data_IF_110669430620
#
_entry.id   IF_110669430620
#
_cell.length_a   1.000
_cell.length_b   1.000
_cell.length_c   1.000
_cell.angle_alpha   90.00
_cell.angle_beta   90.00
_cell.angle_gamma   90.00
#
_symmetry.space_group_name_H-M   'P 1'
#
loop_
_entity.id
_entity.type
_entity.pdbx_description
1 polymer ?
#
# COMPACT_ATOMS: atom_id res chain seq x y z
N UNK A 1 -28.50 -57.13 -48.23
CA UNK A 1 -27.15 -56.72 -47.17
C UNK A 1 -26.96 -55.58 -46.39
N UNK A 2 -27.77 -55.43 -45.19
CA UNK A 2 -26.91 -55.62 -44.11
C UNK A 2 -25.81 -54.81 -43.83
N UNK A 3 -25.41 -53.66 -43.67
CA UNK A 3 -25.60 -53.80 -41.53
C UNK A 3 -25.91 -52.51 -41.42
N UNK A 4 -26.22 -52.53 -39.23
CA UNK A 4 -26.48 -51.63 -39.00
C UNK A 4 -25.23 -51.49 -37.80
N UNK A 5 -24.88 -50.45 -37.69
CA UNK A 5 -24.45 -50.24 -35.91
C UNK A 5 -25.21 -49.30 -35.20
N UNK A 6 -25.53 -49.83 -33.91
CA UNK A 6 -26.18 -48.81 -33.26
C UNK A 6 -25.60 -49.51 -31.76
N UNK A 7 -24.90 -48.64 -30.71
CA UNK A 7 -24.10 -49.30 -29.82
C UNK A 7 -25.06 -48.64 -28.39
N UNK A 8 -25.60 -49.78 -27.81
CA UNK A 8 -26.01 -49.69 -26.50
C UNK A 8 -25.62 -49.95 -25.69
N UNK A 9 -25.54 -48.95 -24.59
CA UNK A 9 -25.11 -49.15 -22.82
C UNK A 9 -25.13 -50.70 -22.33
N UNK A 10 -24.40 -51.14 -21.73
CA UNK A 10 -24.76 -52.14 -20.46
C UNK A 10 -23.74 -51.73 -19.48
N UNK A 11 -24.04 -51.56 -17.97
CA UNK A 11 -23.33 -51.78 -17.18
C UNK A 11 -22.97 -52.91 -16.10
N UNK A 12 -22.61 -52.49 -14.88
CA UNK A 12 -22.63 -53.19 -13.92
C UNK A 12 -21.40 -54.63 -13.09
N UNK A 13 -21.48 -55.47 -12.48
CA UNK A 13 -21.11 -54.06 -11.05
C UNK A 13 -19.88 -53.90 -9.95
N UNK A 14 -19.63 -53.30 -9.40
CA UNK A 14 -19.03 -53.17 -7.73
C UNK A 14 -18.14 -53.94 -7.43
N UNK A 15 -16.66 -53.13 -7.25
CA UNK A 15 -15.81 -53.35 -6.03
C UNK A 15 -15.85 -52.26 -5.43
N UNK A 16 -15.95 -52.15 -4.09
CA UNK A 16 -15.96 -51.12 -3.33
C UNK A 16 -14.37 -51.09 -2.78
N UNK A 17 -13.78 -50.02 -3.01
CA UNK A 17 -12.39 -49.37 -2.84
C UNK A 17 -12.52 -48.28 -1.75
N UNK A 18 -12.09 -48.76 -0.66
CA UNK A 18 -12.41 -47.68 0.79
C UNK A 18 -11.73 -46.88 0.00
N UNK A 19 -12.35 -45.55 0.68
CA UNK A 19 -11.71 -44.13 0.55
C UNK A 19 -10.66 -43.61 1.56
N UNK A 20 -9.28 -44.35 1.14
CA UNK A 20 -8.50 -43.77 2.31
C UNK A 20 -7.62 -42.16 1.39
N UNK A 21 -8.61 -41.45 2.16
CA UNK A 21 -8.28 -39.91 1.93
C UNK A 21 -6.64 -39.91 2.68
N UNK A 22 -5.90 -39.78 2.06
CA UNK A 22 -4.10 -39.44 2.91
C UNK A 22 -4.22 -38.81 3.83
N UNK A 23 -4.27 -38.76 5.40
CA UNK A 23 -4.31 -37.57 6.30
C UNK A 23 -3.17 -36.94 6.08
N UNK A 24 -3.00 -35.34 5.80
CA UNK A 24 -1.49 -34.92 5.76
C UNK A 24 -0.68 -35.24 7.00
N UNK A 25 -0.06 -35.51 7.13
CA UNK A 25 1.39 -35.11 8.51
C UNK A 25 0.97 -34.18 9.12
N UNK A 26 0.68 -33.81 10.34
CA UNK A 26 0.19 -32.83 11.54
C UNK A 26 1.07 -31.89 11.11
N UNK A 27 0.67 -30.73 10.45
CA UNK A 27 0.90 -29.10 10.46
C UNK A 27 1.93 -28.82 11.67
N UNK A 28 3.00 -28.24 11.95
CA UNK A 28 3.56 -27.90 13.11
C UNK A 28 3.21 -26.91 12.45
N UNK A 29 2.42 -25.81 13.42
CA UNK A 29 2.15 -24.67 12.94
C UNK A 29 3.09 -23.45 13.82
N UNK A 30 4.33 -23.27 13.36
CA UNK A 30 4.83 -22.12 13.73
C UNK A 30 4.81 -20.73 12.83
N UNK A 31 3.71 -20.48 13.12
CA UNK A 31 3.33 -19.15 13.03
C UNK A 31 4.43 -18.55 14.08
N UNK A 32 4.95 -17.36 13.60
CA UNK A 32 5.90 -16.76 15.08
C UNK A 32 5.03 -15.84 15.98
N UNK A 33 4.11 -16.22 16.68
CA UNK A 33 3.35 -15.85 17.62
C UNK A 33 4.65 -15.44 18.82
N UNK A 34 5.05 -14.27 18.98
CA UNK A 34 5.75 -13.69 20.73
C UNK A 34 5.28 -14.41 21.52
N UNK A 35 5.64 -15.70 21.88
CA UNK A 35 5.28 -16.26 23.19
C UNK A 35 6.92 -16.58 23.79
N UNK A 36 6.55 -16.19 24.74
CA UNK A 36 7.43 -16.29 26.02
C UNK A 36 7.69 -17.87 26.07
N UNK A 37 8.80 -18.67 25.85
CA UNK A 37 9.45 -19.71 26.31
C UNK A 37 9.83 -19.36 27.96
N UNK A 38 9.19 -19.99 28.89
CA UNK A 38 9.18 -19.77 30.02
C UNK A 38 9.64 -21.59 30.60
N UNK A 39 11.03 -21.25 30.63
CA UNK A 39 11.53 -22.79 31.15
C UNK A 39 10.86 -23.22 32.41
N UNK A 40 10.52 -24.52 32.85
CA UNK A 40 10.40 -24.83 33.98
C UNK A 40 11.24 -25.25 34.76
N UNK A 41 11.55 -24.50 35.51
CA UNK A 41 12.15 -24.64 36.95
C UNK A 41 13.81 -25.52 36.91
N UNK A 42 14.20 -24.28 37.09
CA UNK A 42 15.86 -24.56 38.36
C UNK A 42 15.85 -23.30 38.91
N UNK A 43 15.72 -23.34 40.21
CA UNK A 43 16.47 -22.63 41.48
C UNK A 43 15.84 -21.20 41.31
N UNK A 44 15.99 -20.24 41.78
CA UNK A 44 16.11 -18.90 41.66
C UNK A 44 17.16 -18.47 42.51
N UNK A 45 18.09 -18.19 41.21
CA UNK A 45 19.44 -17.02 41.41
C UNK A 45 18.89 -15.93 41.13
N UNK A 46 19.88 -14.88 42.03
CA UNK A 46 18.66 -13.55 42.38
C UNK A 46 19.64 -13.00 40.85
N UNK A 47 19.28 -12.49 39.76
CA UNK A 47 20.00 -11.55 38.90
C UNK A 47 20.39 -12.28 37.81
N UNK A 48 20.06 -13.07 37.03
CA UNK A 48 20.48 -13.09 35.23
C UNK A 48 19.75 -12.30 34.37
N UNK A 49 20.61 -10.99 34.16
CA UNK A 49 20.44 -10.38 33.43
C UNK A 49 20.14 -10.16 31.94
N UNK A 50 19.01 -10.51 31.83
CA UNK A 50 18.92 -11.42 30.33
C UNK A 50 19.03 -9.47 29.33
N UNK A 51 20.18 -9.64 28.61
CA UNK A 51 19.80 -8.50 27.70
C UNK A 51 19.47 -9.28 26.23
N UNK A 52 18.49 -8.23 25.77
CA UNK A 52 17.69 -8.27 24.25
C UNK A 52 18.46 -7.71 23.37
N UNK A 53 19.01 -8.66 22.37
CA UNK A 53 19.65 -7.71 21.26
C UNK A 53 19.15 -7.99 19.42
N UNK A 54 19.22 -6.90 19.00
CA UNK A 54 18.96 -7.02 17.51
C UNK A 54 19.22 -8.40 16.73
N UNK A 55 18.31 -8.45 15.90
CA UNK A 55 18.71 -10.15 15.16
C UNK A 55 19.35 -9.12 13.95
N UNK A 56 19.22 -8.24 13.72
CA UNK A 56 19.68 -7.50 12.60
C UNK A 56 21.57 -6.68 13.36
N UNK A 57 21.01 -5.83 13.81
CA UNK A 57 22.02 -5.28 14.38
C UNK A 57 22.92 -5.56 15.54
N UNK A 58 23.66 -7.03 15.78
CA UNK A 58 24.23 -7.58 16.87
C UNK A 58 25.69 -7.41 16.84
N UNK A 59 26.61 -7.56 17.87
CA UNK A 59 28.00 -7.52 18.14
C UNK A 59 28.77 -7.81 16.68
N UNK A 60 28.40 -9.29 16.69
CA UNK A 60 28.69 -9.85 15.62
C UNK A 60 28.89 -9.92 13.80
N UNK A 61 27.54 -8.91 14.21
CA UNK A 61 27.03 -8.54 12.85
C UNK A 61 27.52 -8.12 11.89
N UNK A 62 27.99 -8.90 10.18
CA UNK A 62 29.02 -8.89 9.02
C UNK A 62 28.04 -7.40 8.07
N UNK A 63 27.30 -6.85 8.57
CA UNK A 63 26.86 -5.75 7.49
C UNK A 63 27.64 -5.18 7.03
N UNK A 64 28.60 -4.59 7.59
CA UNK A 64 30.10 -3.84 6.97
C UNK A 64 30.83 -4.06 8.02
N UNK A 65 32.20 -4.01 7.31
CA UNK A 65 33.30 -3.72 7.54
C UNK A 65 34.11 -2.91 8.27
N UNK A 66 34.49 -2.64 9.48
CA UNK A 66 34.58 -3.15 10.50
C UNK A 66 33.85 -3.39 11.70
N UNK A 67 33.68 -3.99 12.68
CA UNK A 67 33.24 -4.70 13.75
C UNK A 67 32.30 -3.22 14.25
N UNK A 68 30.59 -3.31 14.62
CA UNK A 68 29.83 -2.34 15.17
C UNK A 68 30.79 -1.83 16.35
N UNK A 69 30.96 -0.40 16.44
CA UNK A 69 31.23 0.47 17.59
C UNK A 69 30.70 1.48 18.25
N UNK A 70 29.56 1.38 18.26
CA UNK A 70 28.08 2.13 18.71
C UNK A 70 27.11 1.15 19.25
N UNK A 71 26.53 1.49 20.68
CA UNK A 71 25.31 0.47 21.05
C UNK A 71 24.61 1.84 21.16
N UNK A 72 22.98 1.70 20.26
CA UNK A 72 22.01 2.42 20.98
C UNK A 72 21.09 1.36 21.45
N UNK A 73 20.61 1.70 22.54
CA UNK A 73 19.40 1.28 23.37
C UNK A 73 18.07 1.84 23.37
N UNK A 74 17.05 0.98 22.63
CA UNK A 74 15.38 1.60 22.79
C UNK A 74 14.98 1.78 23.57
N UNK A 75 13.60 2.41 23.99
CA UNK A 75 13.16 2.43 24.91
C UNK A 75 12.23 1.21 25.63
N UNK A 76 12.27 0.32 24.97
CA UNK A 76 11.55 -1.12 25.55
C UNK A 76 12.92 -2.07 25.59
N UNK A 77 14.40 -1.57 25.77
CA UNK A 77 15.39 -2.27 26.21
C UNK A 77 16.09 -3.01 25.33
N UNK A 78 15.54 -3.10 23.75
CA UNK A 78 16.43 -3.62 23.24
C UNK A 78 17.75 -3.17 22.48
N UNK A 79 18.97 -3.88 22.67
CA UNK A 79 20.49 -2.76 21.85
C UNK A 79 20.57 -3.48 20.86
N UNK A 80 20.99 -2.40 20.22
CA UNK A 80 21.07 -1.99 18.83
C UNK A 80 22.67 -1.75 18.03
N UNK A 81 23.93 -2.66 17.47
CA UNK A 81 25.26 -2.52 17.68
C UNK A 81 24.89 -1.79 15.93
N UNK A 82 25.73 -0.35 15.97
CA UNK A 82 25.49 0.07 14.89
C UNK A 82 26.94 1.02 14.46
N UNK A 83 27.60 1.63 13.55
CA UNK A 83 28.59 1.80 12.88
C UNK A 83 28.48 3.36 12.86
N UNK A 84 28.97 3.86 13.81
CA UNK A 84 28.73 5.52 13.94
C UNK A 84 29.11 5.87 12.44
N UNK A 85 30.10 6.07 11.51
CA UNK A 85 30.50 6.26 10.61
C UNK A 85 29.50 6.32 9.31
N UNK A 86 28.58 5.53 9.37
CA UNK A 86 27.31 5.32 8.67
C UNK A 86 25.95 6.14 8.95
N UNK A 87 26.13 5.93 10.90
CA UNK A 87 25.06 7.41 11.26
C UNK A 87 25.52 8.51 11.03
N UNK A 88 26.45 9.16 11.25
CA UNK A 88 26.86 10.31 10.94
C UNK A 88 27.49 10.82 9.19
N UNK A 89 27.50 9.95 8.33
CA UNK A 89 27.36 10.11 7.03
C UNK A 89 25.87 10.32 6.76
N UNK A 90 24.86 10.02 7.26
CA UNK A 90 23.25 10.28 7.41
C UNK A 90 22.48 11.56 7.84
N UNK A 91 23.19 11.53 8.67
CA UNK A 91 22.98 12.61 9.69
C UNK A 91 23.31 13.64 9.66
N UNK A 92 22.41 14.93 9.72
CA UNK A 92 22.81 16.51 9.60
C UNK A 92 22.84 17.10 10.85
N UNK A 93 22.82 16.54 12.04
CA UNK A 93 22.65 17.13 13.42
C UNK A 93 23.36 16.10 14.63
N UNK A 94 24.21 15.32 13.93
CA UNK A 94 25.07 14.57 15.05
C UNK A 94 23.97 13.47 16.12
N UNK A 95 23.37 12.89 14.91
CA UNK A 95 21.85 12.58 15.46
C UNK A 95 21.16 12.86 17.32
N UNK A 96 21.23 14.32 16.82
CA UNK A 96 20.24 14.76 17.39
C UNK A 96 21.21 15.60 18.96
N UNK A 97 22.37 15.70 18.86
CA UNK A 97 23.83 16.01 19.41
C UNK A 97 24.01 14.51 20.43
N UNK A 98 23.44 13.22 20.23
CA UNK A 98 23.45 12.38 21.03
C UNK A 98 25.09 11.16 20.59
N UNK A 99 25.34 11.76 19.38
CA UNK A 99 26.67 11.00 18.72
C UNK A 99 27.66 12.21 18.99
N UNK A 100 28.26 12.87 20.48
CA UNK A 100 29.02 13.54 20.54
C UNK A 100 30.95 13.33 19.67
N UNK A 101 31.72 13.78 18.78
CA UNK A 101 32.74 13.41 18.29
C UNK A 101 33.72 13.35 19.25
N UNK A 102 34.19 11.62 19.19
CA UNK A 102 35.39 10.66 19.60
C UNK A 102 36.23 11.28 19.40
N UNK A 103 37.07 11.80 19.83
CA UNK A 103 38.43 11.79 19.23
C UNK A 103 39.35 10.49 19.30
N UNK A 104 39.77 10.23 18.08
CA UNK A 104 40.38 8.68 17.86
C UNK A 104 41.25 8.00 18.89
N UNK A 105 41.52 8.70 20.54
CA UNK A 105 42.54 8.35 21.18
C UNK A 105 40.94 7.30 22.29
N UNK A 106 39.74 7.51 21.62
CA UNK A 106 38.84 7.08 22.35
C UNK A 106 38.22 5.41 22.01
N UNK A 107 39.23 5.40 20.99
CA UNK A 107 38.80 4.08 20.74
C UNK A 107 38.79 2.38 21.67
N UNK A 108 38.40 1.83 21.77
CA UNK A 108 38.69 0.82 23.04
C UNK A 108 39.77 0.11 22.19
N UNK A 109 41.33 -0.16 22.48
CA UNK A 109 42.12 -0.89 22.48
C UNK A 109 41.25 -2.00 22.91
N UNK A 110 41.73 -3.18 22.38
CA UNK A 110 41.46 -4.68 21.87
C UNK A 110 40.53 -5.68 23.80
N UNK A 111 40.68 -4.74 24.59
CA UNK A 111 40.40 -5.30 25.83
C UNK A 111 39.19 -4.00 26.68
N UNK A 112 38.38 -4.68 26.64
CA UNK A 112 36.74 -4.65 26.83
C UNK A 112 36.80 -2.97 27.94
N UNK A 113 36.41 -1.80 27.20
CA UNK A 113 36.12 -0.34 27.45
C UNK A 113 34.66 -0.57 26.40
N UNK A 114 33.48 -0.50 27.79
CA UNK A 114 32.10 -0.43 27.12
C UNK A 114 31.83 0.44 26.00
N UNK A 115 31.67 0.18 25.14
CA UNK A 115 31.08 1.57 23.89
C UNK A 115 30.09 1.87 24.90
N UNK A 116 30.04 3.53 24.78
CA UNK A 116 28.95 4.33 25.63
C UNK A 116 27.24 4.16 24.73
N UNK A 117 26.74 3.82 26.04
CA UNK A 117 25.22 2.80 25.33
C UNK A 117 24.17 4.45 25.42
N UNK A 118 24.12 4.39 24.23
CA UNK A 118 23.31 5.80 24.52
C UNK A 118 21.54 5.42 24.04
N UNK A 119 21.40 5.56 24.85
CA UNK A 119 19.52 5.26 25.33
C UNK A 119 18.81 6.26 23.87
N UNK A 120 17.83 5.84 23.12
CA UNK A 120 16.96 6.51 22.38
C UNK A 120 15.25 6.56 22.57
N UNK A 121 14.34 7.44 22.84
CA UNK A 121 13.13 7.45 23.04
C UNK A 121 12.50 6.10 22.46
N UNK A 122 12.53 5.77 21.39
CA UNK A 122 11.71 4.81 20.20
C UNK A 122 12.23 3.44 20.52
N UNK A 123 10.77 2.95 20.43
CA UNK A 123 10.76 1.81 20.27
C UNK A 123 11.69 0.60 19.66
N UNK A 124 12.37 -0.66 20.00
CA UNK A 124 12.75 -0.89 19.22
C UNK A 124 12.16 -1.72 17.62
N UNK A 125 11.25 -1.32 17.42
CA UNK A 125 10.30 -1.53 16.47
C UNK A 125 10.55 -0.24 15.16
N UNK A 126 10.54 0.83 15.92
CA UNK A 126 10.43 2.41 14.94
C UNK A 126 12.43 2.25 14.90
N UNK A 127 13.05 2.20 15.72
CA UNK A 127 15.00 1.78 15.30
C UNK A 127 14.75 1.29 14.69
N UNK A 128 14.39 -0.40 14.71
CA UNK A 128 14.63 -1.08 13.71
C UNK A 128 14.69 -1.05 12.29
N UNK A 129 13.49 -0.05 12.04
CA UNK A 129 12.88 0.53 10.72
C UNK A 129 13.96 1.77 10.19
N UNK A 130 14.13 2.71 11.12
CA UNK A 130 15.00 3.70 11.17
C UNK A 130 16.51 3.41 10.74
N UNK A 131 16.91 2.41 11.73
CA UNK A 131 18.29 2.14 11.21
C UNK A 131 18.79 0.90 9.81
N UNK A 132 17.45 0.23 9.64
CA UNK A 132 17.21 -0.71 8.04
C UNK A 132 17.51 0.21 6.85
N UNK A 133 16.64 1.06 7.30
CA UNK A 133 16.54 2.64 6.17
C UNK A 133 17.82 3.17 6.13
N UNK A 134 18.69 3.55 6.88
CA UNK A 134 20.23 4.43 7.04
C UNK A 134 20.71 3.23 6.23
N UNK A 135 20.74 1.76 6.75
CA UNK A 135 21.77 0.61 6.01
C UNK A 135 21.67 0.55 4.49
N UNK A 136 19.97 1.30 4.32
CA UNK A 136 19.57 0.90 2.77
C UNK A 136 19.53 -0.83 2.85
N UNK A 137 18.95 -1.53 3.81
CA UNK A 137 18.79 -2.94 3.96
C UNK A 137 17.29 -2.96 4.20
N UNK A 138 16.58 -4.03 3.74
CA UNK A 138 15.00 -4.36 3.93
C UNK A 138 14.51 -4.73 5.31
N UNK A 139 13.86 -4.44 5.68
CA UNK A 139 13.15 -4.45 7.19
C UNK A 139 11.96 -5.28 7.04
N UNK A 140 11.45 -5.81 5.71
CA UNK A 140 10.05 -6.49 5.32
C UNK A 140 10.12 -7.45 5.81
N UNK A 141 11.36 -8.63 6.40
CA UNK A 141 11.30 -9.99 7.65
C UNK A 141 10.46 -9.98 8.44
N UNK A 142 10.73 -8.38 9.11
CA UNK A 142 10.01 -7.75 10.20
C UNK A 142 8.91 -7.56 10.32
N UNK A 143 8.22 -7.52 9.04
CA UNK A 143 6.68 -6.77 9.05
C UNK A 143 6.24 -5.49 9.82
N UNK A 144 6.86 -4.53 9.77
CA UNK A 144 6.74 -3.45 10.44
C UNK A 144 5.04 -2.98 10.11
N UNK A 145 4.25 -2.98 11.11
CA UNK A 145 3.06 -1.67 10.65
C UNK A 145 3.52 -0.46 10.04
N UNK A 146 2.54 0.21 9.58
CA UNK A 146 2.51 1.44 8.89
C UNK A 146 2.84 2.55 9.83
N UNK A 147 2.23 1.94 11.00
CA UNK A 147 2.26 3.04 12.21
C UNK A 147 3.59 3.48 12.52
N UNK A 148 4.39 1.94 12.60
CA UNK A 148 6.09 1.81 12.83
C UNK A 148 6.65 3.02 11.68
N UNK A 149 6.46 2.28 10.32
CA UNK A 149 6.99 2.98 9.10
C UNK A 149 6.29 4.66 9.52
N UNK A 150 5.22 5.28 10.18
CA UNK A 150 5.38 6.41 10.22
C UNK A 150 6.10 6.89 10.78
N UNK A 151 6.52 6.09 12.58
CA UNK A 151 7.32 6.98 13.45
C UNK A 151 8.63 6.89 13.12
N UNK A 152 8.82 6.08 12.16
CA UNK A 152 10.16 5.87 11.92
C UNK A 152 10.83 7.00 11.02
N UNK A 153 10.09 7.41 10.34
CA UNK A 153 10.12 8.51 9.03
C UNK A 153 10.07 9.57 9.67
N UNK A 154 8.87 9.50 11.03
CA UNK A 154 9.18 11.03 11.54
C UNK A 154 10.17 10.85 12.41
N UNK A 155 10.98 10.31 13.42
CA UNK A 155 12.33 9.89 14.26
C UNK A 155 13.07 9.89 13.13
N UNK A 156 13.44 10.41 11.63
CA UNK A 156 14.19 10.54 10.66
C UNK A 156 14.79 11.85 11.05
N UNK A 157 13.65 13.02 10.74
CA UNK A 157 13.71 14.65 11.18
C UNK A 157 14.32 14.66 12.46
N UNK A 158 13.56 14.35 13.74
CA UNK A 158 14.31 14.04 14.50
C UNK A 158 15.93 13.67 14.81
N UNK A 159 16.58 13.00 13.97
CA UNK A 159 17.87 12.66 13.86
C UNK A 159 18.25 12.69 12.98
N UNK A 160 17.96 14.31 12.33
CA UNK A 160 18.54 14.97 11.50
C UNK A 160 19.29 13.97 9.99
N UNK A 161 18.48 12.95 9.75
CA UNK A 161 18.15 12.52 8.46
C UNK A 161 16.83 13.07 7.67
N UNK A 162 17.40 13.53 6.32
CA UNK A 162 16.32 14.30 5.48
C UNK A 162 15.78 12.65 5.57
N UNK A 163 14.67 12.79 5.23
CA UNK A 163 13.45 11.30 4.63
C UNK A 163 13.55 11.52 3.08
N UNK A 164 14.13 12.51 2.23
CA UNK A 164 13.77 12.67 1.16
C UNK A 164 15.15 11.95 0.11
N UNK A 165 16.47 11.62 1.33
CA UNK A 165 17.71 11.28 0.87
C UNK A 165 18.03 9.52 1.30
N UNK A 166 16.74 9.08 1.81
CA UNK A 166 16.74 8.14 2.57
C UNK A 166 15.62 7.15 1.48
N UNK A 167 13.94 7.39 1.63
CA UNK A 167 12.95 7.04 0.94
C UNK A 167 13.14 7.57 -0.25
N UNK A 168 13.99 6.64 -0.99
CA UNK A 168 14.04 6.88 -2.59
C UNK A 168 13.46 5.67 -3.16
N UNK A 169 12.76 6.02 -4.20
CA UNK A 169 12.00 4.69 -5.05
C UNK A 169 12.86 3.26 -5.13
N UNK A 170 14.35 3.48 -5.39
CA UNK A 170 14.95 2.35 -5.33
C UNK A 170 15.33 1.57 -3.80
N UNK A 171 14.65 2.42 -2.95
CA UNK A 171 15.19 2.05 -1.55
C UNK A 171 13.85 0.89 -0.77
N UNK A 172 14.90 0.01 -0.16
CA UNK A 172 13.54 -0.43 0.46
C UNK A 172 12.73 -0.07 1.51
N UNK A 173 12.44 0.84 1.89
CA UNK A 173 12.00 1.08 2.96
C UNK A 173 10.65 2.03 2.02
N UNK A 174 10.75 2.69 0.77
CA UNK A 174 9.93 2.76 -0.34
C UNK A 174 9.28 2.10 -0.55
N UNK A 175 9.44 0.75 -0.69
CA UNK A 175 8.78 0.03 -1.43
C UNK A 175 8.19 -0.88 -0.35
N UNK A 176 8.40 -0.76 0.76
CA UNK A 176 8.17 -1.28 2.18
C UNK A 176 6.62 -0.63 2.56
N UNK A 177 6.51 0.86 2.45
CA UNK A 177 5.60 1.94 2.73
C UNK A 177 4.48 1.26 1.72
N UNK A 178 5.03 1.00 0.10
CA UNK A 178 3.86 1.38 -0.82
C UNK A 178 3.37 -0.42 -0.78
N UNK A 179 4.11 -1.56 0.07
CA UNK A 179 3.23 -2.58 0.20
C UNK A 179 1.97 -2.24 1.51
N UNK A 180 2.70 -1.96 2.11
CA UNK A 180 1.62 -1.57 3.63
C UNK A 180 0.21 -0.31 2.83
N UNK A 181 0.31 0.51 1.50
CA UNK A 181 -0.56 1.32 1.65
C UNK A 181 -2.03 1.33 0.97
N UNK A 182 -2.27 -0.23 0.83
CA UNK A 182 -3.81 -0.23 0.20
C UNK A 182 -4.24 -1.09 1.38
N UNK A 183 -3.64 -1.26 2.85
CA UNK A 183 -4.05 -1.21 3.66
C UNK A 183 -4.41 -0.08 4.94
N UNK A 184 -3.49 0.89 4.63
CA UNK A 184 -3.46 2.29 5.19
C UNK A 184 -3.56 3.67 4.19
N UNK A 185 -4.36 3.93 3.55
CA UNK A 185 -3.78 4.85 2.50
C UNK A 185 -3.57 6.00 2.69
N UNK A 186 -4.69 6.69 3.63
CA UNK A 186 -4.66 7.64 4.41
C UNK A 186 -3.43 7.91 5.04
N UNK A 187 -2.52 6.93 5.77
CA UNK A 187 -1.58 6.89 6.31
C UNK A 187 -0.27 7.03 5.57
N UNK A 188 -0.72 6.25 4.51
CA UNK A 188 0.86 6.42 3.62
C UNK A 188 0.76 7.63 3.00
N UNK A 189 -0.36 8.10 2.65
CA UNK A 189 -0.51 9.60 1.47
C UNK A 189 0.11 10.51 2.70
N UNK A 190 -0.52 10.70 3.87
CA UNK A 190 -0.01 12.03 4.68
C UNK A 190 1.00 11.71 5.17
N UNK A 191 1.82 10.38 5.33
CA UNK A 191 3.38 10.22 5.83
C UNK A 191 4.17 11.22 4.49
N UNK A 192 3.77 10.57 2.96
CA UNK A 192 4.41 11.19 1.91
C UNK A 192 4.35 12.71 1.90
N UNK A 193 2.72 13.02 2.50
CA UNK A 193 2.70 14.77 2.05
C UNK A 193 3.68 15.54 3.44
N UNK A 194 3.69 14.94 4.88
CA UNK A 194 4.16 15.47 5.48
C UNK A 194 6.10 16.14 5.31
N UNK A 195 6.53 14.70 4.65
CA UNK A 195 7.66 14.66 4.15
C UNK A 195 8.24 15.03 2.90
N UNK A 196 7.41 15.66 2.29
CA UNK A 196 7.55 16.17 1.22
C UNK A 196 8.40 14.97 0.18
N UNK A 197 7.59 13.74 -0.06
CA UNK A 197 7.94 12.60 -0.41
C UNK A 197 6.76 12.43 -1.66
N UNK A 198 7.36 13.22 -3.01
CA UNK A 198 6.40 13.43 -3.92
C UNK A 198 5.83 11.96 -4.91
N UNK A 199 7.03 11.23 -5.16
CA UNK A 199 6.98 9.93 -5.83
C UNK A 199 6.19 8.80 -5.08
N UNK A 200 6.57 8.97 -3.46
CA UNK A 200 5.70 8.24 -2.97
C UNK A 200 3.74 8.52 -3.11
N UNK A 201 4.13 10.15 -2.84
CA UNK A 201 2.64 10.79 -2.49
C UNK A 201 1.83 10.30 -4.16
N UNK A 202 2.15 10.15 -5.20
CA UNK A 202 1.56 9.99 -6.61
C UNK A 202 1.06 8.22 -6.50
N UNK A 203 1.97 7.70 -6.18
CA UNK A 203 1.45 6.07 -6.01
C UNK A 203 0.61 5.81 -4.88
N UNK A 204 0.56 6.08 -3.19
CA UNK A 204 -0.26 5.84 -2.56
C UNK A 204 -1.48 7.05 -3.03
N UNK A 205 -1.99 7.80 -3.51
CA UNK A 205 -2.93 8.69 -3.90
C UNK A 205 -3.78 7.63 -4.81
N UNK A 206 -3.38 6.53 -5.48
CA UNK A 206 -4.58 5.82 -6.45
C UNK A 206 -5.09 5.10 -5.67
N UNK A 207 -5.01 4.62 -4.41
CA UNK A 207 -5.93 4.17 -3.28
C UNK A 207 -6.53 5.12 -2.65
N UNK A 208 -6.45 6.01 -2.68
CA UNK A 208 -7.64 7.09 -2.10
C UNK A 208 -8.96 7.73 -2.76
N UNK A 209 -8.85 6.95 -4.03
CA UNK A 209 -9.84 7.40 -4.86
C UNK A 209 -11.28 6.85 -4.11
N UNK A 210 -11.42 5.82 -3.36
CA UNK A 210 -12.71 5.34 -2.81
C UNK A 210 -12.80 6.17 -1.42
N UNK A 211 -11.82 6.89 -1.08
CA UNK A 211 -11.69 7.60 0.32
C UNK A 211 -12.66 8.61 -0.13
N UNK A 212 -13.67 9.02 1.27
CA UNK A 212 -14.68 10.20 1.47
C UNK A 212 -14.05 11.44 1.83
N UNK A 213 -13.95 12.25 1.33
CA UNK A 213 -13.05 13.83 1.42
C UNK A 213 -13.32 14.10 2.97
N UNK A 214 -14.44 13.92 2.25
CA UNK A 214 -15.47 14.96 3.99
C UNK A 214 -15.61 13.65 5.40
N UNK A 215 -15.15 13.19 5.17
CA UNK A 215 -14.19 12.00 6.69
C UNK A 215 -12.90 12.18 6.58
N UNK A 216 -12.21 13.33 6.38
CA UNK A 216 -11.26 13.97 6.50
C UNK A 216 -10.78 14.45 8.05
N UNK A 217 -10.05 13.69 8.59
CA UNK A 217 -9.69 14.32 9.81
C UNK A 217 -9.03 15.76 9.90
N UNK A 218 -9.59 16.32 11.15
CA UNK A 218 -8.62 17.97 11.14
C UNK A 218 -7.21 17.45 10.85
N UNK A 219 -6.73 16.65 11.68
CA UNK A 219 -5.28 16.43 12.16
C UNK A 219 -4.42 15.93 11.12
N UNK A 220 -4.90 15.25 10.43
CA UNK A 220 -4.87 14.85 9.19
C UNK A 220 -4.57 15.10 8.09
N UNK A 221 -5.29 16.67 7.82
CA UNK A 221 -5.17 17.84 6.94
C UNK A 221 -4.13 18.61 7.17
N UNK A 222 -4.40 18.68 8.26
CA UNK A 222 -3.02 19.81 9.23
C UNK A 222 -1.62 18.56 8.82
N UNK A 223 -1.39 17.78 9.22
CA UNK A 223 -0.07 16.67 8.55
C UNK A 223 0.27 16.93 6.85
N UNK A 224 -1.01 16.66 6.41
CA UNK A 224 -0.51 16.50 5.07
C UNK A 224 -0.23 17.93 4.55
N UNK A 225 -0.71 18.85 4.85
CA UNK A 225 -0.39 20.50 4.56
C UNK A 225 -0.97 21.08 3.26
N UNK A 226 -0.83 22.10 3.06
CA UNK A 226 -2.58 22.74 2.19
C UNK A 226 -1.63 22.00 0.73
N UNK A 227 -0.79 21.97 0.33
CA UNK A 227 -0.71 21.18 -0.95
C UNK A 227 -0.88 20.40 -1.42
N UNK A 228 -0.88 19.01 -0.96
CA UNK A 228 -0.69 17.64 -0.98
C UNK A 228 -2.53 17.86 -0.63
N UNK A 229 -3.17 18.56 0.55
CA UNK A 229 -4.61 18.36 0.42
C UNK A 229 -5.36 19.05 -1.13
N UNK A 230 -5.07 19.95 -1.50
CA UNK A 230 -5.01 20.73 -2.35
C UNK A 230 -5.27 20.00 -3.69
N UNK A 231 -4.25 19.00 -4.01
CA UNK A 231 -3.86 17.58 -4.77
C UNK A 231 -4.83 17.08 -4.82
N UNK A 232 -5.41 16.43 -3.30
CA UNK A 232 -5.78 15.23 -3.53
C UNK A 232 -7.47 16.05 -4.03
N UNK A 233 -7.84 17.07 -3.33
CA UNK A 233 -9.28 17.54 -4.16
C UNK A 233 -9.45 17.81 -5.44
N UNK A 234 -8.46 17.93 -5.71
CA UNK A 234 -8.13 18.21 -7.16
C UNK A 234 -8.30 17.03 -8.31
N UNK A 235 -7.42 16.18 -7.45
CA UNK A 235 -7.80 14.49 -8.09
C UNK A 235 -8.81 14.05 -8.50
N UNK A 236 -9.68 14.06 -6.91
CA UNK A 236 -11.14 13.77 -6.79
C UNK A 236 -12.33 14.48 -7.93
N UNK A 237 -11.49 15.90 -7.66
CA UNK A 237 -12.86 16.75 -8.42
C UNK A 237 -12.36 16.58 -10.06
N UNK A 238 -11.29 16.43 -10.69
CA UNK A 238 -10.86 15.93 -11.91
C UNK A 238 -11.77 14.84 -12.55
N UNK A 239 -11.70 13.96 -11.94
CA UNK A 239 -11.90 12.27 -12.00
C UNK A 239 -13.57 12.41 -12.09
N UNK A 240 -14.09 12.98 -11.14
CA UNK A 240 -15.98 13.37 -11.39
C UNK A 240 -16.28 14.21 -12.49
N UNK A 241 -15.48 15.36 -12.82
CA UNK A 241 -15.48 16.13 -13.54
C UNK A 241 -15.40 15.42 -15.26
N UNK A 242 -14.08 14.50 -15.32
CA UNK A 242 -14.20 13.64 -16.57
C UNK A 242 -15.55 12.62 -16.36
N UNK A 243 -15.96 12.18 -15.26
CA UNK A 243 -16.69 10.95 -15.79
C UNK A 243 -18.20 11.85 -16.07
N UNK A 244 -18.90 13.45 -15.63
CA UNK A 244 -19.43 14.00 -16.00
C UNK A 244 -19.65 13.88 -17.14
N UNK A 245 -18.56 14.75 -17.86
CA UNK A 245 -18.45 14.75 -19.04
C UNK A 245 -18.68 13.80 -20.48
N UNK A 246 -18.02 12.34 -19.84
CA UNK A 246 -18.82 11.30 -20.50
C UNK A 246 -19.86 10.92 -20.51
N UNK A 247 -20.27 11.04 -19.27
CA UNK A 247 -22.07 10.38 -19.37
C UNK A 247 -22.73 11.45 -19.92
N UNK A 248 -22.95 12.77 -20.43
CA UNK A 248 -23.44 14.29 -20.67
C UNK A 248 -23.80 13.61 -22.21
N UNK A 249 -23.01 13.06 -22.53
CA UNK A 249 -23.29 12.72 -24.56
C UNK A 249 -23.97 11.25 -24.68
N UNK A 250 -25.50 11.67 -24.77
CA UNK A 250 -26.34 10.23 -25.14
C UNK A 250 -25.33 9.40 -26.44
N UNK A 251 -25.79 7.80 -26.83
CA UNK A 251 -25.38 7.54 -28.43
C UNK A 251 -26.38 8.60 -29.35
N UNK A 252 -25.24 8.57 -30.56
CA UNK A 252 -25.73 9.19 -31.41
C UNK A 252 -27.13 8.34 -32.14
N UNK A 253 -27.81 8.96 -32.68
CA UNK A 253 -28.94 8.53 -33.36
C UNK A 253 -28.57 8.26 -34.68
N UNK A 254 -29.08 6.44 -35.16
CA UNK A 254 -29.01 6.17 -36.34
C UNK A 254 -29.93 6.74 -37.53
N UNK A 255 -29.91 7.29 -38.90
CA UNK A 255 -31.05 7.46 -39.94
C UNK A 255 -32.13 6.70 -39.46
N UNK A 256 -33.36 7.51 -39.93
CA UNK A 256 -34.57 6.99 -39.49
C UNK A 256 -34.81 5.60 -40.66
N UNK A 257 -35.54 4.68 -40.07
CA UNK A 257 -35.62 3.53 -40.53
C UNK A 257 -37.49 3.18 -40.45
N UNK A 258 -37.52 2.10 -41.55
CA UNK A 258 -39.15 2.22 -41.72
C UNK A 258 -39.51 1.44 -39.74
N UNK A 259 -39.36 1.19 -39.04
CA UNK A 259 -39.51 0.95 -38.09
C UNK A 259 -39.33 1.23 -36.54
N UNK A 260 -38.27 2.59 -36.77
CA UNK A 260 -37.52 3.43 -35.99
C UNK A 260 -37.66 5.08 -36.14
N UNK A 261 -38.01 5.49 -35.65
CA UNK A 261 -37.90 7.28 -36.11
C UNK A 261 -37.52 8.05 -34.53
N UNK A 262 -37.62 9.41 -34.42
CA UNK A 262 -37.80 9.95 -33.72
C UNK A 262 -37.73 9.78 -32.35
N UNK A 263 -38.87 9.53 -32.06
CA UNK A 263 -39.70 9.11 -30.76
C UNK A 263 -38.76 8.24 -30.09
N UNK A 264 -38.58 6.80 -30.58
CA UNK A 264 -37.61 5.68 -30.35
C UNK A 264 -36.63 6.14 -29.42
N UNK A 265 -35.82 6.90 -30.72
CA UNK A 265 -34.50 8.11 -30.20
C UNK A 265 -34.50 8.95 -29.10
N UNK A 266 -35.54 9.48 -28.61
CA UNK A 266 -35.51 10.83 -27.92
C UNK A 266 -35.88 9.41 -26.53
N UNK A 267 -36.50 8.83 -26.79
CA UNK A 267 -36.99 7.66 -25.09
C UNK A 267 -35.56 7.39 -25.22
N UNK A 268 -34.64 6.57 -25.86
CA UNK A 268 -33.37 6.23 -25.51
C UNK A 268 -32.55 7.44 -24.98
N UNK A 269 -32.65 8.80 -25.59
CA UNK A 269 -32.04 8.91 -24.64
C UNK A 269 -32.53 9.94 -23.29
N UNK A 270 -33.97 9.96 -23.32
CA UNK A 270 -34.05 10.52 -21.75
C UNK A 270 -33.35 8.92 -21.16
N UNK A 271 -33.53 7.60 -21.43
CA UNK A 271 -32.93 6.45 -20.26
C UNK A 271 -31.99 6.61 -19.74
N UNK A 272 -31.04 7.60 -21.44
CA UNK A 272 -29.67 7.55 -21.29
C UNK A 272 -29.64 8.66 -20.15
N UNK A 273 -30.16 9.43 -19.86
CA UNK A 273 -29.84 10.59 -19.30
C UNK A 273 -30.46 10.56 -18.04
N UNK A 274 -31.07 9.87 -17.29
CA UNK A 274 -31.65 9.17 -16.23
C UNK A 274 -30.69 8.24 -15.52
N UNK A 275 -29.97 6.99 -16.38
CA UNK A 275 -29.33 6.32 -15.46
C UNK A 275 -27.64 7.09 -15.40
N UNK A 276 -27.53 8.03 -16.81
CA UNK A 276 -26.46 9.37 -16.72
C UNK A 276 -26.13 10.09 -15.37
N UNK A 277 -27.56 10.53 -15.09
CA UNK A 277 -27.79 11.20 -13.54
C UNK A 277 -27.92 10.71 -12.53
N UNK A 278 -28.58 9.55 -12.64
CA UNK A 278 -27.90 8.62 -11.38
C UNK A 278 -26.38 7.69 -11.20
N UNK A 279 -25.76 7.90 -11.84
CA UNK A 279 -24.31 7.13 -12.21
C UNK A 279 -23.36 9.02 -11.27
N UNK A 280 -23.54 9.79 -12.13
CA UNK A 280 -22.98 11.20 -11.74
C UNK A 280 -23.79 11.44 -10.37
N UNK A 281 -24.58 11.06 -9.79
CA UNK A 281 -24.61 11.41 -8.54
C UNK A 281 -24.36 10.56 -7.23
N UNK A 282 -23.57 9.36 -7.50
CA UNK A 282 -22.91 8.93 -6.47
C UNK A 282 -21.78 9.52 -6.18
N UNK A 283 -21.03 10.25 -6.48
CA UNK A 283 -19.85 11.03 -6.12
C UNK A 283 -18.79 10.39 -5.62
N UNK A 284 -18.62 9.13 -6.93
CA UNK A 284 -17.32 8.28 -6.53
C UNK A 284 -16.36 8.46 -7.78
N UNK A 285 -15.27 8.86 -7.25
CA UNK A 285 -14.39 9.02 -8.09
C UNK A 285 -13.18 7.75 -8.61
N UNK A 286 -13.66 6.54 -7.48
CA UNK A 286 -13.68 5.20 -7.57
C UNK A 286 -14.24 4.47 -8.67
N UNK A 287 -15.40 4.95 -9.21
CA UNK A 287 -16.50 3.97 -9.96
C UNK A 287 -15.74 3.14 -11.06
N UNK A 288 -16.08 2.05 -10.65
CA UNK A 288 -15.71 1.04 -11.35
C UNK A 288 -16.51 0.50 -13.27
N UNK A 289 -15.22 0.58 -13.74
CA UNK A 289 -16.12 0.50 -15.49
C UNK A 289 -17.11 -0.91 -15.52
N UNK A 290 -17.27 -1.73 -14.65
CA UNK A 290 -18.52 -2.82 -14.78
C UNK A 290 -19.99 -1.90 -13.93
N UNK A 291 -19.44 -0.91 -13.17
CA UNK A 291 -20.93 -0.52 -12.45
C UNK A 291 -21.64 1.05 -13.86
N UNK A 292 -20.10 0.91 -14.63
CA UNK A 292 -20.87 1.92 -15.98
C UNK A 292 -21.93 0.88 -16.80
N UNK A 293 -21.18 -0.17 -17.47
CA UNK A 293 -21.96 -1.07 -18.12
C UNK A 293 -22.84 -1.81 -17.27
N UNK A 294 -22.88 -1.93 -16.01
CA UNK A 294 -24.29 -2.65 -15.68
C UNK A 294 -25.68 -1.36 -15.19
N UNK A 295 -25.29 -0.13 -15.49
CA UNK A 295 -26.02 0.91 -14.89
C UNK A 295 -26.58 0.96 -16.72
N UNK A 296 -25.62 0.98 -18.18
CA UNK A 296 -26.34 1.45 -19.03
C UNK A 296 -26.98 0.30 -19.74
N UNK A 297 -26.13 -1.28 -19.84
CA UNK A 297 -26.60 -1.66 -20.65
C UNK A 297 -27.95 -2.68 -20.90
N UNK A 298 -28.23 -2.39 -19.72
CA UNK A 298 -29.89 -3.35 -19.32
C UNK A 298 -31.15 -2.02 -20.32
N UNK A 299 -30.42 -0.72 -20.56
CA UNK A 299 -31.35 -0.31 -21.43
C UNK A 299 -31.12 -0.48 -23.07
N UNK A 300 -30.58 -1.20 -23.33
CA UNK A 300 -30.53 -1.99 -24.58
C UNK A 300 -31.54 -2.94 -24.57
N UNK A 301 -31.79 -4.17 -23.20
CA UNK A 301 -32.99 -4.92 -23.37
C UNK A 301 -34.22 -4.18 -23.56
N UNK A 302 -34.56 -3.08 -23.17
CA UNK A 302 -35.94 -2.18 -23.56
C UNK A 302 -36.04 -1.69 -24.84
N UNK A 303 -34.99 -1.70 -25.83
CA UNK A 303 -35.05 -1.47 -27.59
C UNK A 303 -35.48 -2.35 -28.24
N UNK A 304 -36.85 -2.07 -29.16
CA UNK A 304 -37.23 -3.10 -30.37
C UNK A 304 -36.76 -2.89 -31.44
N UNK A 305 -35.63 -1.48 -31.38
CA UNK A 305 -35.04 -1.55 -32.84
C UNK A 305 -33.26 -2.05 -32.33
N UNK A 306 -32.74 -2.84 -33.40
CA UNK A 306 -31.12 -3.31 -32.94
C UNK A 306 -30.20 -2.20 -33.38
N UNK A 307 -30.49 -1.27 -34.11
CA UNK A 307 -30.13 0.35 -34.36
C UNK A 307 -29.45 0.73 -33.61
N UNK A 308 -30.27 0.61 -32.48
CA UNK A 308 -30.50 1.40 -31.14
C UNK A 308 -29.69 0.70 -30.24
N UNK A 309 -30.34 -0.31 -30.00
CA UNK A 309 -29.05 -1.05 -29.12
C UNK A 309 -27.84 -1.22 -29.77
N UNK A 310 -27.38 -1.49 -30.90
CA UNK A 310 -26.25 -1.12 -31.50
C UNK A 310 -25.21 -0.36 -31.53
N UNK A 311 -26.19 1.28 -30.94
CA UNK A 311 -25.80 2.75 -31.13
C UNK A 311 -25.37 3.19 -29.51
N UNK A 312 -26.32 2.07 -28.73
CA UNK A 312 -26.09 2.11 -27.29
C UNK A 312 -25.11 1.48 -26.60
N UNK A 313 -24.37 0.12 -27.31
CA UNK A 313 -23.41 -0.67 -26.94
C UNK A 313 -22.05 -0.06 -27.30
N UNK A 314 -22.11 0.41 -28.88
CA UNK A 314 -20.91 1.49 -29.17
C UNK A 314 -20.76 2.37 -28.41
N UNK A 315 -21.64 3.57 -27.45
CA UNK A 315 -21.66 4.50 -27.34
C UNK A 315 -20.58 4.14 -25.12
N UNK A 316 -21.36 2.66 -24.58
CA UNK A 316 -21.33 2.25 -23.45
C UNK A 316 -19.93 1.93 -23.88
N UNK A 317 -19.45 1.52 -24.62
CA UNK A 317 -17.71 0.76 -24.79
C UNK A 317 -17.25 2.00 -24.77
N UNK A 318 -17.44 3.14 -25.56
CA UNK A 318 -16.52 4.10 -25.84
C UNK A 318 -16.04 4.74 -24.24
N UNK A 319 -17.44 4.77 -23.42
CA UNK A 319 -17.54 5.17 -22.42
C UNK A 319 -16.51 5.01 -21.16
N UNK A 320 -16.64 3.53 -21.33
CA UNK A 320 -16.15 2.70 -20.29
C UNK A 320 -14.41 2.33 -20.69
N UNK A 321 -14.14 2.67 -22.50
CA UNK A 321 -12.12 3.19 -22.40
C UNK A 321 -12.20 4.22 -22.44
N UNK A 322 -12.94 5.35 -22.47
CA UNK A 322 -12.46 6.46 -21.75
C UNK A 322 -11.94 6.75 -20.68
N UNK A 323 -13.06 6.26 -19.65
CA UNK A 323 -13.31 6.56 -18.03
C UNK A 323 -11.90 5.57 -17.95
N UNK A 324 -11.44 4.45 -18.49
CA UNK A 324 -10.43 3.67 -18.19
C UNK A 324 -9.41 4.50 -18.16
N UNK A 325 -9.17 5.45 -19.15
CA UNK A 325 -7.64 6.53 -19.47
C UNK A 325 -7.81 7.55 -18.23
N UNK A 326 -9.34 7.44 -17.91
CA UNK A 326 -8.97 8.83 -17.20
C UNK A 326 -7.60 8.87 -15.69
N UNK A 327 -7.40 9.65 -15.66
CA UNK A 327 -5.93 9.91 -14.16
C UNK A 327 -6.21 9.29 -12.77
N UNK A 328 -5.53 8.43 -12.07
CA UNK A 328 -5.95 8.11 -11.30
C UNK A 328 -4.93 8.86 -10.34
N UNK A 329 -4.43 9.70 -10.35
CA UNK A 329 -2.59 9.51 -9.20
C UNK A 329 -2.84 11.14 -9.29
N UNK A 330 -2.28 11.62 -8.18
CA UNK A 330 -2.22 13.22 -8.24
C UNK A 330 -0.78 13.51 -8.93
N UNK A 331 -1.06 14.67 -9.66
CA UNK A 331 0.04 15.56 -10.44
C UNK A 331 1.19 15.90 -9.82
N UNK A 332 2.27 15.98 -10.19
CA UNK A 332 2.99 17.48 -10.21
C UNK A 332 2.80 18.75 -10.76
N UNK A 333 1.91 19.53 -10.11
CA UNK A 333 1.75 21.02 -10.76
C UNK A 333 2.94 21.14 -11.68
N UNK A 334 2.74 21.27 -13.09
CA UNK A 334 3.74 22.19 -13.38
C UNK A 334 3.13 23.43 -12.51
N UNK A 335 4.26 24.05 -12.64
CA UNK A 335 4.07 25.66 -11.91
C UNK A 335 4.10 25.76 -10.74
N UNK A 336 4.92 26.27 -10.14
CA UNK A 336 5.61 27.64 -9.88
C UNK A 336 7.33 27.82 -10.71
#
# INVERSE_FOLDING_TARGET
MNVASSFHISTTPSQLISYQVPTPPPSKSSSPTLSACVPQSEVDIPGEVTILISQTFHPDSKLIPPQPDTVFRSSDNIFFYVHRAVIQEKSSNDWSNRLPYLPASTYPNEEGGMNQVIALPESAAVLNVLLHAIYNISCAPFSPSIHDLVSAVDAMETYGVPAKDVVLPSSALYGLILSNAPLAPLAAYTLAAQHDLHSLAVQTSTHLLSYRLMSLPETTAEQMGPLYLKRLFILHSARLGALKRLLLQPPQPHPPSQTCGSVEQTKLTHAWMLAAAQLAWEDRADLPSSAIEAALLPLGHQLSCPLCADRLAVRVRQVVADWAMVKTDVHPSRDY
#
